data_IF_359663024958
#
_entry.id   IF_359663024958
#
_cell.length_a   1.000
_cell.length_b   1.000
_cell.length_c   1.000
_cell.angle_alpha   90.00
_cell.angle_beta   90.00
_cell.angle_gamma   90.00
#
_symmetry.space_group_name_H-M   'P 1'
#
loop_
_entity.id
_entity.type
_entity.pdbx_description
1 polymer ?
#
# COMPACT_ATOMS: atom_id res chain seq x y z
N UNK A 1 -26.74 18.05 -46.69
CA UNK A 1 -27.08 16.67 -46.38
C UNK A 1 -26.05 16.56 -47.69
N UNK A 2 -25.31 15.52 -47.41
CA UNK A 2 -24.79 14.56 -48.12
C UNK A 2 -24.38 13.53 -47.20
N UNK A 3 -25.14 12.09 -47.25
CA UNK A 3 -24.92 11.01 -47.17
C UNK A 3 -23.66 10.71 -47.36
N UNK A 4 -22.75 10.65 -47.39
CA UNK A 4 -21.52 9.42 -47.24
C UNK A 4 -21.56 8.37 -46.87
N UNK A 5 -22.65 6.88 -47.79
CA UNK A 5 -22.39 5.77 -47.45
C UNK A 5 -21.26 5.18 -47.94
N UNK A 6 -20.36 4.48 -46.94
CA UNK A 6 -19.14 3.82 -47.45
C UNK A 6 -19.22 2.12 -46.89
N UNK A 7 -18.97 1.77 -47.55
CA UNK A 7 -19.01 -0.14 -47.34
C UNK A 7 -18.87 -0.81 -46.04
N UNK A 8 -19.39 -1.60 -45.20
CA UNK A 8 -19.24 -2.47 -44.69
C UNK A 8 -17.70 -3.14 -44.82
N UNK A 9 -16.63 -3.17 -44.05
CA UNK A 9 -15.99 -4.18 -43.91
C UNK A 9 -16.32 -5.14 -43.71
N UNK A 10 -15.93 -6.59 -44.25
CA UNK A 10 -16.16 -8.03 -43.93
C UNK A 10 -15.35 -8.33 -42.46
N UNK A 11 -15.62 -8.68 -41.58
CA UNK A 11 -15.95 -9.97 -40.08
C UNK A 11 -14.67 -10.65 -40.73
N UNK A 12 -13.16 -10.71 -40.98
CA UNK A 12 -12.43 -11.62 -41.22
C UNK A 12 -12.45 -12.49 -40.03
N UNK A 13 -13.12 -13.81 -40.05
CA UNK A 13 -13.42 -14.92 -38.73
C UNK A 13 -12.38 -16.09 -39.42
N UNK A 14 -10.97 -15.67 -39.18
CA UNK A 14 -10.01 -16.61 -39.23
C UNK A 14 -9.67 -16.94 -38.02
N UNK A 15 -10.58 -18.23 -37.36
CA UNK A 15 -10.54 -19.11 -36.15
C UNK A 15 -9.11 -20.27 -37.07
N UNK A 16 -8.35 -19.32 -35.82
CA UNK A 16 -6.94 -20.15 -35.91
C UNK A 16 -7.22 -21.03 -35.20
N UNK A 17 -7.37 -22.91 -35.36
CA UNK A 17 -7.41 -23.87 -34.76
C UNK A 17 -6.92 -24.09 -33.73
N UNK A 18 -7.28 -24.69 -32.72
CA UNK A 18 -6.78 -25.66 -31.78
C UNK A 18 -5.29 -25.90 -31.90
N UNK A 19 -4.86 -25.76 -30.28
CA UNK A 19 -3.57 -26.71 -29.51
C UNK A 19 -3.66 -27.08 -28.57
N UNK A 20 -4.76 -27.15 -27.80
CA UNK A 20 -4.52 -27.85 -26.57
C UNK A 20 -3.69 -29.29 -26.24
N UNK A 21 -2.90 -28.48 -25.89
CA UNK A 21 -1.76 -29.74 -25.53
C UNK A 21 -2.07 -29.39 -23.98
N UNK A 22 -2.58 -30.65 -23.44
CA UNK A 22 -2.47 -30.97 -21.88
C UNK A 22 -1.23 -32.15 -21.63
N UNK A 23 -0.34 -31.12 -20.77
CA UNK A 23 0.90 -32.04 -20.68
C UNK A 23 0.73 -31.80 -18.98
N UNK A 24 0.51 -33.03 -18.24
CA UNK A 24 0.61 -33.60 -16.80
C UNK A 24 1.26 -32.68 -15.74
N UNK A 25 0.24 -32.47 -14.51
CA UNK A 25 -0.02 -33.10 -13.34
C UNK A 25 2.41 -33.41 -12.91
N UNK A 26 2.63 -32.88 -12.30
CA UNK A 26 4.04 -33.58 -11.32
C UNK A 26 3.27 -32.47 -9.81
N UNK A 27 2.83 -33.41 -9.02
CA UNK A 27 2.31 -33.69 -8.19
C UNK A 27 3.79 -33.20 -7.03
N UNK A 28 4.09 -31.73 -6.76
CA UNK A 28 5.43 -31.47 -5.97
C UNK A 28 4.73 -31.62 -4.69
N UNK A 29 5.58 -32.58 -3.77
CA UNK A 29 5.28 -32.63 -2.26
C UNK A 29 5.83 -31.68 -1.28
N UNK A 30 4.92 -30.75 -0.86
CA UNK A 30 5.45 -30.00 0.11
C UNK A 30 5.81 -30.66 1.17
N UNK A 31 7.30 -30.98 2.25
CA UNK A 31 7.85 -31.32 2.80
C UNK A 31 7.57 -30.49 3.91
N UNK A 32 7.04 -31.44 4.92
CA UNK A 32 6.96 -30.55 6.61
C UNK A 32 8.58 -30.45 6.89
N UNK A 33 8.59 -28.36 7.21
CA UNK A 33 9.69 -27.98 7.88
C UNK A 33 9.84 -28.51 8.83
N UNK A 34 9.94 -29.15 9.48
CA UNK A 34 9.93 -29.36 11.21
C UNK A 34 10.91 -28.50 11.97
N UNK A 35 10.64 -27.05 11.74
CA UNK A 35 11.62 -25.81 12.79
C UNK A 35 11.76 -26.33 14.06
N UNK A 36 12.60 -26.95 14.77
CA UNK A 36 13.25 -27.54 15.96
C UNK A 36 12.49 -25.86 16.90
N UNK A 37 12.06 -25.70 18.04
CA UNK A 37 11.85 -24.69 18.63
C UNK A 37 12.91 -25.21 20.04
N UNK A 38 13.93 -24.70 20.16
CA UNK A 38 15.28 -24.49 21.14
C UNK A 38 14.57 -23.78 22.58
N UNK A 39 14.40 -24.34 23.39
CA UNK A 39 13.59 -23.73 24.93
C UNK A 39 15.11 -23.01 25.09
N UNK A 40 14.48 -21.03 25.05
CA UNK A 40 15.14 -20.21 25.47
C UNK A 40 15.35 -20.50 26.90
N UNK A 41 16.64 -21.18 28.08
CA UNK A 41 17.22 -21.05 28.81
C UNK A 41 17.65 -19.79 29.48
N UNK A 42 17.08 -18.71 29.98
CA UNK A 42 17.67 -17.65 30.65
C UNK A 42 16.88 -17.30 31.87
N UNK A 43 17.93 -17.92 32.91
CA UNK A 43 18.04 -17.29 34.05
C UNK A 43 17.53 -16.04 34.56
N UNK A 44 16.28 -15.93 35.53
CA UNK A 44 15.84 -15.05 36.03
C UNK A 44 16.79 -14.24 37.37
N UNK A 45 17.59 -13.35 37.28
CA UNK A 45 18.79 -12.64 38.19
C UNK A 45 17.71 -12.32 39.30
N UNK A 46 17.95 -12.48 40.50
CA UNK A 46 17.57 -11.92 41.85
C UNK A 46 17.00 -10.63 41.98
N UNK A 47 16.38 -10.12 42.75
CA UNK A 47 16.07 -8.68 43.30
C UNK A 47 16.60 -8.84 44.41
N UNK A 48 18.09 -8.01 44.43
CA UNK A 48 18.84 -7.60 45.38
C UNK A 48 19.66 -6.75 45.87
N UNK A 49 19.61 -5.57 46.37
CA UNK A 49 20.26 -4.58 47.74
C UNK A 49 21.24 -3.69 46.57
N UNK A 50 21.31 -2.61 47.35
CA UNK A 50 21.95 -1.91 47.88
C UNK A 50 22.96 -0.33 46.79
N UNK A 51 22.12 0.58 46.81
CA UNK A 51 22.46 1.95 47.23
C UNK A 51 24.16 2.08 46.86
N UNK A 52 24.21 3.70 46.52
CA UNK A 52 25.06 4.73 46.45
C UNK A 52 24.58 5.90 45.49
N UNK A 53 24.36 7.04 46.18
CA UNK A 53 24.67 8.04 46.57
C UNK A 53 24.53 8.81 45.96
N UNK A 54 24.27 10.28 46.32
CA UNK A 54 23.43 11.57 45.56
C UNK A 54 24.63 12.67 45.19
N UNK A 55 24.45 12.22 43.49
CA UNK A 55 25.04 13.18 42.91
C UNK A 55 24.38 13.71 41.49
N UNK A 56 23.86 15.22 41.36
CA UNK A 56 23.24 15.88 40.26
C UNK A 56 23.70 15.24 38.86
N UNK A 57 23.72 14.49 38.20
CA UNK A 57 23.89 14.27 36.50
C UNK A 57 22.25 14.12 35.94
N UNK A 58 22.54 15.20 35.31
CA UNK A 58 21.54 15.78 34.03
C UNK A 58 22.00 14.73 33.40
N UNK A 59 21.30 13.36 32.84
CA UNK A 59 21.40 12.88 31.70
C UNK A 59 19.67 12.94 31.24
N UNK A 60 19.71 13.82 30.29
CA UNK A 60 19.69 13.98 29.04
C UNK A 60 18.92 12.30 28.32
N UNK A 61 18.36 11.66 29.27
CA UNK A 61 17.47 10.81 28.81
C UNK A 61 15.97 11.34 27.95
N UNK A 62 16.34 11.44 26.34
CA UNK A 62 14.94 11.84 25.95
C UNK A 62 14.14 11.00 26.36
N UNK A 63 13.32 11.46 26.32
CA UNK A 63 11.95 10.33 26.91
C UNK A 63 11.56 9.69 25.17
N UNK A 64 11.85 7.59 25.33
CA UNK A 64 11.81 6.99 24.08
C UNK A 64 10.04 7.36 23.89
N UNK A 65 9.70 7.41 22.53
CA UNK A 65 8.32 8.08 22.12
C UNK A 65 7.34 6.91 22.55
N UNK A 66 6.73 7.07 23.25
CA UNK A 66 5.42 6.05 23.82
C UNK A 66 4.62 5.31 23.05
N UNK A 67 4.94 4.35 22.27
CA UNK A 67 4.24 3.50 21.47
C UNK A 67 2.56 3.58 21.31
N UNK A 68 1.93 5.01 20.37
CA UNK A 68 0.51 5.56 20.40
C UNK A 68 0.73 7.41 20.51
N UNK A 69 1.96 7.38 20.73
CA UNK A 69 2.26 9.13 20.44
C UNK A 69 2.50 9.29 18.75
N UNK A 70 2.04 10.20 17.99
CA UNK A 70 2.59 10.62 16.67
C UNK A 70 3.93 10.57 16.84
N UNK A 71 5.11 10.03 15.73
CA UNK A 71 6.31 10.61 15.70
C UNK A 71 6.69 12.11 16.02
N UNK A 72 7.29 12.67 16.89
CA UNK A 72 7.74 14.05 17.08
C UNK A 72 7.96 14.53 15.37
N UNK A 73 7.58 15.38 15.05
CA UNK A 73 7.90 15.69 13.90
C UNK A 73 9.61 15.42 13.49
N UNK A 74 9.77 14.49 12.11
CA UNK A 74 11.51 13.36 12.47
C UNK A 74 12.04 14.53 11.73
N UNK A 75 13.01 15.30 12.50
CA UNK A 75 14.41 16.27 11.93
C UNK A 75 14.31 15.87 11.11
N UNK A 76 13.26 17.24 9.88
CA UNK A 76 13.69 16.85 8.63
C UNK A 76 14.87 17.14 7.96
N UNK A 77 14.70 15.95 6.85
CA UNK A 77 15.57 16.29 5.63
C UNK A 77 14.90 17.95 5.20
N UNK A 78 15.66 19.28 5.69
CA UNK A 78 15.10 20.33 5.51
C UNK A 78 15.45 20.60 4.50
N UNK A 79 14.48 20.45 3.27
CA UNK A 79 14.45 20.66 1.24
C UNK A 79 13.44 21.63 1.66
N UNK A 80 12.98 22.32 0.41
CA UNK A 80 11.73 22.74 -0.17
C UNK A 80 10.70 21.41 -0.35
N UNK A 81 9.22 22.15 0.04
CA UNK A 81 8.43 21.17 0.23
C UNK A 81 6.93 22.56 -0.30
N UNK A 82 6.96 22.03 -1.45
CA UNK A 82 6.08 22.95 -2.35
C UNK A 82 4.50 23.22 -2.12
N UNK A 83 4.13 21.88 -2.10
CA UNK A 83 2.62 21.80 -1.75
C UNK A 83 1.88 21.81 0.11
N UNK A 84 3.00 21.62 0.99
CA UNK A 84 2.94 21.70 2.62
C UNK A 84 2.08 20.21 2.49
N UNK A 85 2.09 19.19 2.39
CA UNK A 85 1.93 17.88 2.71
C UNK A 85 3.57 17.20 3.85
N UNK A 86 4.44 17.54 4.12
CA UNK A 86 5.64 17.52 4.97
C UNK A 86 6.19 16.64 4.14
N UNK A 87 6.81 16.44 3.10
CA UNK A 87 7.50 15.39 2.02
C UNK A 87 8.28 16.42 1.16
N UNK A 88 9.52 16.51 1.33
CA UNK A 88 10.36 17.55 0.89
C UNK A 88 10.04 17.06 -0.66
N UNK A 89 10.25 17.75 -1.51
CA UNK A 89 10.49 18.04 -3.30
C UNK A 89 11.44 16.90 -4.11
N UNK A 90 12.58 16.57 -3.35
CA UNK A 90 13.01 15.70 -3.18
C UNK A 90 13.08 14.48 -3.55
N UNK A 91 11.99 13.63 -2.72
CA UNK A 91 11.18 12.53 -2.71
C UNK A 91 10.45 12.78 -2.51
N UNK A 92 9.64 13.74 -2.88
CA UNK A 92 7.54 13.50 -3.26
C UNK A 92 7.64 13.65 -4.93
N UNK A 93 7.21 13.20 -5.13
CA UNK A 93 6.52 12.31 -6.31
C UNK A 93 6.07 13.37 -6.85
N UNK A 94 4.56 13.72 -6.63
CA UNK A 94 4.10 15.07 -6.88
C UNK A 94 4.04 16.52 -6.63
N UNK A 95 5.12 16.95 -6.12
CA UNK A 95 5.53 18.39 -6.00
C UNK A 95 5.14 19.67 -5.49
N UNK A 96 4.05 19.27 -6.56
CA UNK A 96 2.85 20.26 -7.13
C UNK A 96 1.54 19.88 -6.21
N UNK A 97 1.08 19.09 -5.84
CA UNK A 97 -0.07 18.36 -5.85
C UNK A 97 0.09 17.23 -4.21
N UNK A 98 -0.46 18.31 -3.49
CA UNK A 98 -0.75 17.95 -1.83
C UNK A 98 -0.76 16.28 -1.85
N UNK A 99 -0.19 15.43 -1.39
CA UNK A 99 -0.74 14.15 -0.36
C UNK A 99 -1.94 14.27 -0.06
N UNK A 100 -2.89 13.25 -0.07
CA UNK A 100 -4.54 13.43 0.41
C UNK A 100 -4.82 12.43 1.77
N UNK A 101 -3.76 11.65 2.13
CA UNK A 101 -3.77 10.93 3.58
C UNK A 101 -5.07 10.79 3.64
N UNK A 102 -5.07 9.29 2.58
CA UNK A 102 -6.95 8.55 3.09
C UNK A 102 -6.63 7.24 3.44
N UNK A 103 -5.06 6.73 3.63
CA UNK A 103 -4.52 5.61 3.42
C UNK A 103 -4.52 4.57 2.61
N UNK A 104 -4.30 4.88 1.34
CA UNK A 104 -3.89 4.66 0.16
C UNK A 104 -2.83 5.01 -0.10
N UNK A 105 -1.66 4.30 -0.48
CA UNK A 105 -0.44 5.29 -0.93
C UNK A 105 0.24 6.45 -0.23
N UNK A 106 0.18 7.02 0.72
CA UNK A 106 0.45 7.97 1.51
C UNK A 106 1.82 8.20 1.58
N UNK A 107 2.81 7.86 1.42
CA UNK A 107 4.16 7.71 1.11
C UNK A 107 5.25 7.76 0.16
N UNK A 108 4.14 7.74 -1.02
CA UNK A 108 4.78 8.58 -2.08
C UNK A 108 4.74 10.24 -2.42
N UNK A 109 3.93 10.85 -2.05
CA UNK A 109 3.68 12.18 -2.03
C UNK A 109 2.33 12.70 -3.30
N UNK A 110 1.44 11.97 -3.79
CA UNK A 110 0.80 11.70 -4.60
C UNK A 110 -0.67 11.72 -4.20
N UNK A 111 -1.58 12.33 -4.24
CA UNK A 111 -2.74 12.13 -3.78
C UNK A 111 -3.64 10.84 -4.93
N UNK A 112 -4.10 10.35 -4.25
CA UNK A 112 -5.09 9.33 -5.14
C UNK A 112 -6.26 9.91 -5.51
N UNK A 113 -6.73 10.15 -6.77
CA UNK A 113 -8.54 10.52 -6.56
C UNK A 113 -9.11 8.64 -7.02
N UNK A 114 -8.46 7.71 -7.24
CA UNK A 114 -9.19 6.72 -8.00
C UNK A 114 -8.33 5.93 -6.91
N UNK A 115 -8.63 5.20 -5.77
CA UNK A 115 -7.58 4.26 -5.54
C UNK A 115 -7.39 2.64 -5.61
N UNK A 116 -9.01 2.04 -6.73
CA UNK A 116 -8.63 1.02 -6.88
C UNK A 116 -8.53 1.22 -8.42
N UNK A 117 -9.00 1.95 -9.14
CA UNK A 117 -8.27 1.70 -10.31
C UNK A 117 -9.42 1.52 -11.19
N UNK A 118 -10.55 1.63 -11.07
CA UNK A 118 -11.92 1.12 -11.47
C UNK A 118 -11.81 2.08 -12.78
N UNK A 119 -11.39 3.42 -12.52
CA UNK A 119 -12.17 4.60 -13.14
C UNK A 119 -13.45 5.86 -12.35
N UNK A 120 -13.66 5.29 -11.50
CA UNK A 120 -14.73 5.90 -10.66
C UNK A 120 -13.97 6.77 -9.60
N UNK A 121 -14.60 7.86 -9.29
CA UNK A 121 -13.45 8.38 -8.25
C UNK A 121 -13.80 8.15 -6.78
N UNK A 122 -13.01 7.94 -5.67
CA UNK A 122 -13.01 7.64 -4.60
C UNK A 122 -14.32 8.47 -3.97
N UNK A 123 -14.42 9.69 -4.46
CA UNK A 123 -15.25 10.81 -3.47
C UNK A 123 -17.07 10.58 -4.39
N UNK A 124 -16.72 9.88 -5.62
CA UNK A 124 -18.29 8.80 -6.06
C UNK A 124 -18.76 7.65 -6.12
N UNK A 125 -17.43 6.71 -5.21
CA UNK A 125 -16.84 5.64 -5.00
C UNK A 125 -17.90 4.78 -3.85
N UNK A 126 -18.40 3.90 -4.03
CA UNK A 126 -19.30 3.45 -2.43
C UNK A 126 -18.30 2.55 -1.81
N UNK A 127 -17.46 1.94 -2.60
CA UNK A 127 -16.37 1.17 -2.49
C UNK A 127 -14.66 1.57 -3.58
N UNK A 128 -13.87 2.35 -2.26
CA UNK A 128 -13.14 3.08 -3.15
C UNK A 128 -11.79 2.04 -3.05
N UNK A 129 -11.86 1.10 -2.47
CA UNK A 129 -10.73 0.10 -2.46
C UNK A 129 -11.05 -1.03 -3.07
N UNK A 130 -11.98 -1.45 -3.66
CA UNK A 130 -12.63 -2.75 -4.12
C UNK A 130 -12.78 -2.63 -5.62
N UNK A 131 -12.35 -2.64 -6.85
CA UNK A 131 -12.49 -2.33 -8.22
C UNK A 131 -13.81 -3.15 -8.60
N UNK A 132 -14.74 -1.98 -9.37
CA UNK A 132 -15.74 -2.58 -9.96
C UNK A 132 -15.45 -3.65 -10.93
N UNK A 133 -16.76 -4.20 -11.53
CA UNK A 133 -16.31 -5.32 -12.20
C UNK A 133 -17.32 -5.56 -13.57
N UNK A 134 -17.79 -4.38 -14.26
CA UNK A 134 -18.40 -3.37 -14.92
C UNK A 134 -19.28 -5.18 -15.81
N UNK A 135 -20.48 -5.40 -15.02
CA UNK A 135 -21.40 -6.49 -15.54
C UNK A 135 -22.37 -6.18 -15.68
N UNK A 136 -23.13 -4.94 -15.92
CA UNK A 136 -24.30 -4.66 -15.91
C UNK A 136 -24.98 -4.37 -14.84
N UNK A 137 -24.75 -4.97 -14.03
CA UNK A 137 -25.62 -4.67 -12.37
C UNK A 137 -24.74 -3.43 -11.43
N UNK A 138 -25.33 -2.65 -11.28
CA UNK A 138 -24.54 -1.54 -10.49
C UNK A 138 -23.63 -0.74 -10.71
N UNK A 139 -22.96 -1.70 -12.39
CA UNK A 139 -21.82 -0.26 -12.55
C UNK A 139 -21.51 1.25 -12.61
N UNK A 140 -22.16 2.11 -11.74
CA UNK A 140 -22.22 3.68 -11.16
C UNK A 140 -22.00 3.69 -9.66
N UNK A 141 -21.89 2.30 -8.94
CA UNK A 141 -21.97 2.28 -7.91
C UNK A 141 -20.75 1.98 -6.85
N UNK A 142 -19.61 1.57 -8.07
CA UNK A 142 -17.76 1.37 -7.76
C UNK A 142 -18.07 0.23 -6.63
N UNK A 143 -18.70 -0.35 -6.64
CA UNK A 143 -18.60 -1.89 -5.61
C UNK A 143 -19.12 -3.10 -6.21
N UNK A 144 -17.94 -4.03 -6.42
CA UNK A 144 -17.99 -5.35 -7.35
C UNK A 144 -19.55 -5.97 -7.22
N UNK A 145 -20.47 -6.30 -8.41
CA UNK A 145 -21.95 -6.13 -7.81
C UNK A 145 -22.27 -8.03 -8.71
#
# INVERSE_FOLDING_TARGET
MLAATMPSLPRDRTLRAASVVIALLTLGACHPHERSVEPASEGNPTPGDAAAEPWLFIENEEPQPTAGEPPPPSRRTEGPDGDGDGIPDQVDACPADPEDLDGFDDGDGCPEPDNDLDGILDIDDQCPMEPETFDGHHDEDGCPG
#
